data_IF_666269492795
#
_entry.id   IF_666269492795
#
_cell.length_a   1.000
_cell.length_b   1.000
_cell.length_c   1.000
_cell.angle_alpha   90.00
_cell.angle_beta   90.00
_cell.angle_gamma   90.00
#
_symmetry.space_group_name_H-M   'P 1'
#
loop_
_entity.id
_entity.type
_entity.pdbx_description
1 polymer ?
#
# COMPACT_ATOMS: atom_id res chain seq x y z
N UNK A 1 3.09 -16.24 44.15
CA UNK A 1 2.72 -16.58 42.51
C UNK A 1 1.46 -15.85 42.18
N UNK A 2 1.92 -14.74 41.19
CA UNK A 2 0.84 -13.95 40.94
C UNK A 2 0.93 -14.28 39.31
N UNK A 3 -0.18 -14.27 38.77
CA UNK A 3 -0.27 -14.55 37.27
C UNK A 3 -0.11 -13.54 36.50
N UNK A 4 0.64 -13.18 35.64
CA UNK A 4 1.19 -12.20 35.00
C UNK A 4 -0.27 -11.73 33.86
N UNK A 5 -0.47 -10.74 33.99
CA UNK A 5 -1.78 -10.20 32.85
C UNK A 5 -0.90 -9.57 31.49
N UNK A 6 -0.82 -10.77 30.70
CA UNK A 6 -0.64 -10.05 29.54
C UNK A 6 -1.71 -9.05 29.39
N UNK A 7 -0.92 -7.88 28.57
CA UNK A 7 -1.20 -6.80 28.09
C UNK A 7 -1.33 -7.24 26.40
N UNK A 8 -2.58 -6.79 26.37
CA UNK A 8 -2.71 -7.34 25.16
C UNK A 8 -2.29 -6.16 23.96
N UNK A 9 -1.73 -7.05 22.73
CA UNK A 9 -0.74 -6.25 21.97
C UNK A 9 -1.45 -4.71 21.54
N UNK A 10 -2.53 -4.45 21.51
CA UNK A 10 -3.45 -3.70 20.96
C UNK A 10 -3.49 -1.74 21.83
N UNK A 11 -2.70 -2.49 23.07
CA UNK A 11 -2.46 -1.39 24.09
C UNK A 11 -1.61 -0.38 24.04
N UNK A 12 0.17 -1.11 23.18
CA UNK A 12 1.44 -0.74 22.69
C UNK A 12 1.13 0.14 21.85
N UNK A 13 0.36 0.63 20.60
CA UNK A 13 0.28 1.41 19.65
C UNK A 13 -0.11 2.45 19.96
N UNK A 14 0.28 3.78 19.40
CA UNK A 14 0.30 5.06 19.40
C UNK A 14 -1.58 5.54 18.87
N UNK A 15 -1.95 5.77 19.54
CA UNK A 15 -3.11 6.80 18.94
C UNK A 15 -3.59 6.90 17.50
N UNK A 16 -2.99 7.23 16.97
CA UNK A 16 -2.98 7.75 15.28
C UNK A 16 -3.18 6.29 14.81
N UNK A 17 -1.87 5.33 14.97
CA UNK A 17 -1.48 4.07 14.23
C UNK A 17 -3.43 3.37 14.29
N UNK A 18 -3.79 3.26 15.95
CA UNK A 18 -4.93 2.88 15.83
C UNK A 18 -5.77 3.23 14.83
N UNK A 19 -6.16 4.73 14.88
CA UNK A 19 -6.82 5.07 13.85
C UNK A 19 -6.83 4.69 12.37
N UNK A 20 -5.29 5.04 12.18
CA UNK A 20 -4.99 4.36 10.81
C UNK A 20 -5.67 3.20 10.69
N UNK A 21 -5.31 2.29 11.36
CA UNK A 21 -5.05 0.64 11.01
C UNK A 21 -6.70 0.52 11.06
N UNK A 22 -7.48 1.37 12.23
CA UNK A 22 -9.17 0.94 12.45
C UNK A 22 -9.82 1.80 10.90
N UNK A 23 -9.30 2.55 10.25
CA UNK A 23 -10.10 3.09 9.15
C UNK A 23 -9.40 2.37 7.73
N UNK A 24 -7.98 1.68 7.98
CA UNK A 24 -8.15 1.13 6.68
C UNK A 24 -8.33 -0.12 6.50
N UNK A 25 -8.66 -0.90 7.96
CA UNK A 25 -9.18 -1.96 7.78
C UNK A 25 -10.77 -2.26 7.72
N UNK A 26 -11.24 -0.91 8.09
CA UNK A 26 -12.91 -0.17 8.00
C UNK A 26 -13.11 -0.41 6.39
N UNK A 27 -12.16 0.67 5.94
CA UNK A 27 -11.84 0.70 4.08
C UNK A 27 -12.24 -0.48 3.61
N UNK A 28 -11.31 -1.61 3.87
CA UNK A 28 -10.87 -2.84 3.50
C UNK A 28 -12.05 -3.68 3.51
N UNK A 29 -12.76 -3.59 4.97
CA UNK A 29 -13.65 -4.48 4.85
C UNK A 29 -15.33 -4.28 4.05
N UNK A 30 -15.46 -2.80 4.34
CA UNK A 30 -16.17 -1.80 3.21
C UNK A 30 -16.32 -2.31 1.96
N UNK A 31 -14.84 -2.37 1.56
CA UNK A 31 -15.10 -2.59 -0.05
C UNK A 31 -15.29 -3.99 -0.21
N UNK A 32 -15.11 -5.28 0.70
CA UNK A 32 -15.93 -6.44 1.16
C UNK A 32 -16.78 -6.69 0.59
N UNK A 33 -17.66 -5.79 1.50
CA UNK A 33 -19.13 -5.92 1.48
C UNK A 33 -20.18 -4.86 1.20
N UNK A 34 -19.31 -3.77 -0.17
CA UNK A 34 -20.41 -2.98 -1.09
C UNK A 34 -21.59 -3.54 -1.55
N UNK A 35 -22.77 -4.04 -1.10
CA UNK A 35 -23.84 -4.48 -1.85
C UNK A 35 -23.97 -3.70 -3.09
N UNK A 36 -23.67 -4.27 -4.16
CA UNK A 36 -24.22 -4.02 -5.76
C UNK A 36 -25.14 -3.80 -5.29
N UNK A 37 -25.21 -1.99 -5.18
CA UNK A 37 -26.50 -0.73 -5.50
C UNK A 37 -26.53 -1.13 -6.83
N UNK A 38 -27.92 -1.84 -7.17
CA UNK A 38 -28.66 -1.94 -8.20
C UNK A 38 -29.07 -0.51 -8.82
N UNK A 39 -28.56 0.32 -9.22
CA UNK A 39 -29.40 1.83 -9.54
C UNK A 39 -28.31 2.93 -9.55
N UNK A 40 -27.00 2.81 -8.58
CA UNK A 40 -25.51 3.78 -8.87
C UNK A 40 -24.98 3.47 -10.16
N UNK A 41 -25.92 3.98 -11.50
CA UNK A 41 -24.81 3.15 -12.79
C UNK A 41 -23.51 4.59 -13.08
N UNK A 42 -22.48 3.40 -13.23
CA UNK A 42 -21.18 3.64 -14.13
C UNK A 42 -20.14 4.93 -13.32
N UNK A 43 -21.16 5.33 -12.10
CA UNK A 43 -19.67 6.24 -11.22
C UNK A 43 -18.82 5.50 -10.75
N UNK A 44 -19.18 4.24 -9.98
CA UNK A 44 -18.39 2.98 -9.69
C UNK A 44 -17.89 1.89 -9.92
N UNK A 45 -16.64 1.26 -10.77
CA UNK A 45 -16.78 0.35 -11.15
C UNK A 45 -15.49 -0.74 -11.05
N UNK A 46 -15.29 -1.30 -11.32
CA UNK A 46 -13.20 -1.95 -11.13
C UNK A 46 -13.49 -1.57 -12.87
N UNK A 47 -12.16 -0.86 -13.09
CA UNK A 47 -11.66 -0.67 -14.21
C UNK A 47 -11.14 -2.07 -15.08
N UNK A 48 -11.34 -1.97 -16.26
CA UNK A 48 -11.19 -2.87 -17.31
C UNK A 48 -10.56 -2.60 -18.34
N UNK A 49 -9.52 -3.82 -19.24
CA UNK A 49 -8.53 -3.07 -19.97
C UNK A 49 -7.32 -2.48 -19.60
N UNK A 50 -7.50 -2.22 -18.54
CA UNK A 50 -5.89 -1.50 -18.08
C UNK A 50 -4.62 -2.14 -19.08
N UNK A 51 -4.03 -1.35 -19.28
CA UNK A 51 -2.72 -1.84 -19.51
C UNK A 51 -1.79 -2.67 -18.76
N UNK A 52 -0.88 -2.83 -18.46
CA UNK A 52 0.28 -2.83 -17.46
C UNK A 52 0.67 -1.89 -17.38
N UNK A 53 1.44 -1.55 -16.01
CA UNK A 53 2.16 -0.40 -15.34
C UNK A 53 3.98 -0.68 -14.99
N UNK A 54 4.66 -0.09 -15.12
CA UNK A 54 5.75 0.84 -14.53
C UNK A 54 5.12 1.74 -13.94
N UNK A 55 5.38 1.97 -12.06
CA UNK A 55 5.08 2.77 -11.57
C UNK A 55 6.27 3.16 -10.43
N UNK A 56 6.74 4.64 -10.66
CA UNK A 56 7.68 4.97 -9.67
C UNK A 56 6.94 6.24 -8.70
N UNK A 57 7.54 5.65 -7.70
CA UNK A 57 6.94 6.37 -6.09
C UNK A 57 7.78 7.49 -5.84
N UNK A 58 7.45 8.03 -4.88
CA UNK A 58 9.33 9.05 -3.92
C UNK A 58 8.21 9.99 -2.94
N UNK A 59 8.41 9.63 -1.86
CA UNK A 59 7.90 9.94 -0.45
C UNK A 59 8.36 10.25 0.75
N UNK A 60 7.99 10.15 1.67
CA UNK A 60 8.19 10.37 3.10
C UNK A 60 7.89 9.18 3.93
N UNK A 61 8.70 8.42 4.33
CA UNK A 61 8.73 7.26 5.36
C UNK A 61 8.87 7.68 6.60
N UNK A 62 8.22 6.81 7.51
CA UNK A 62 8.49 7.61 8.97
C UNK A 62 7.51 8.56 9.35
N UNK A 63 6.32 8.73 8.24
CA UNK A 63 5.40 9.68 8.62
C UNK A 63 5.02 10.31 10.11
N UNK A 64 4.49 9.00 10.82
CA UNK A 64 3.75 9.46 12.03
C UNK A 64 4.56 8.88 13.26
N UNK A 65 5.87 8.08 13.17
CA UNK A 65 6.59 8.30 14.46
C UNK A 65 7.57 9.00 14.51
N UNK A 66 8.26 9.06 12.83
CA UNK A 66 8.90 10.49 13.09
C UNK A 66 10.62 10.36 13.58
N UNK A 67 10.45 8.82 13.91
CA UNK A 67 11.79 8.35 14.71
C UNK A 67 12.92 8.12 13.59
N UNK A 68 12.71 7.65 12.61
CA UNK A 68 13.84 7.65 11.32
C UNK A 68 13.17 8.26 9.81
N UNK A 69 12.26 9.63 9.86
CA UNK A 69 12.08 9.72 9.18
C UNK A 69 12.87 10.52 7.93
N UNK A 70 12.91 9.83 7.05
CA UNK A 70 13.90 9.16 5.24
C UNK A 70 13.09 9.61 4.33
N UNK A 71 13.70 9.75 2.90
CA UNK A 71 12.96 9.73 1.69
C UNK A 71 12.58 8.33 1.31
N UNK A 72 11.74 7.85 1.12
CA UNK A 72 11.63 6.34 0.29
C UNK A 72 10.93 6.97 -1.29
N UNK A 73 11.87 5.86 -2.14
CA UNK A 73 11.56 5.57 -3.65
C UNK A 73 11.34 3.99 -3.88
N UNK A 74 10.44 4.30 -4.76
CA UNK A 74 9.66 2.67 -4.99
C UNK A 74 9.55 2.08 -6.30
N UNK A 75 9.92 1.57 -6.66
CA UNK A 75 9.63 0.46 -8.18
C UNK A 75 8.62 -0.22 -7.74
N UNK A 76 7.65 0.04 -9.05
CA UNK A 76 6.36 -1.06 -9.09
C UNK A 76 6.00 -1.46 -10.57
N UNK A 77 5.57 -3.16 -10.61
CA UNK A 77 4.91 -3.57 -11.67
C UNK A 77 3.98 -4.00 -11.78
N UNK A 78 2.95 -3.33 -12.06
CA UNK A 78 1.19 -3.91 -12.33
C UNK A 78 1.06 -4.84 -13.43
N UNK A 79 0.59 -5.79 -13.26
CA UNK A 79 0.10 -6.47 -14.10
C UNK A 79 -1.49 -6.29 -14.84
N UNK A 80 -1.57 -5.81 -15.95
CA UNK A 80 -3.20 -6.01 -16.53
C UNK A 80 -4.39 -7.04 -16.09
N UNK A 81 -3.38 -8.15 -16.43
CA UNK A 81 -4.44 -9.36 -16.19
C UNK A 81 -4.87 -9.13 -14.66
N UNK A 82 -6.29 -9.56 -14.69
CA UNK A 82 -6.91 -9.47 -13.30
C UNK A 82 -7.73 -10.96 -12.92
N UNK A 83 -7.64 -11.10 -11.60
CA UNK A 83 -8.38 -12.52 -11.65
C UNK A 83 -9.51 -11.76 -10.43
N UNK A 84 -10.88 -12.08 -10.33
CA UNK A 84 -11.62 -11.61 -9.71
C UNK A 84 -11.87 -10.31 -9.20
N UNK A 85 -11.15 -9.34 -10.45
CA UNK A 85 -10.74 -7.88 -9.72
C UNK A 85 -9.71 -7.96 -9.55
N UNK A 86 -8.88 -8.63 -8.52
CA UNK A 86 -7.57 -8.20 -8.20
C UNK A 86 -6.59 -8.31 -9.19
N UNK A 87 -5.15 -7.71 -8.60
CA UNK A 87 -4.30 -7.37 -10.22
C UNK A 87 -3.15 -7.68 -9.31
N UNK A 88 -2.22 -9.13 -9.79
CA UNK A 88 -0.93 -8.78 -8.92
C UNK A 88 -0.07 -7.82 -9.50
N UNK A 89 1.03 -7.59 -8.49
CA UNK A 89 2.05 -6.71 -8.75
C UNK A 89 3.00 -7.18 -7.90
N UNK A 90 4.31 -6.76 -8.21
CA UNK A 90 5.55 -6.59 -7.39
C UNK A 90 6.44 -5.38 -7.11
N UNK A 91 7.12 -5.45 -6.29
CA UNK A 91 7.31 -3.80 -5.70
C UNK A 91 8.56 -3.92 -5.30
N UNK A 92 9.55 -2.71 -5.39
CA UNK A 92 11.13 -3.04 -4.54
C UNK A 92 11.15 -1.48 -4.24
N UNK A 93 11.57 -1.32 -3.43
CA UNK A 93 11.64 0.53 -2.23
C UNK A 93 12.87 0.26 -1.61
N UNK A 94 12.80 1.78 -1.78
CA UNK A 94 14.70 1.89 -1.39
C UNK A 94 14.49 3.23 -0.61
N UNK A 95 14.96 3.00 1.24
CA UNK A 95 14.58 4.20 1.91
C UNK A 95 16.11 4.76 2.09
N UNK A 96 16.24 6.24 2.14
CA UNK A 96 17.81 6.59 2.44
C UNK A 96 18.47 6.16 3.32
N UNK A 97 18.09 5.90 4.36
CA UNK A 97 18.52 5.25 5.62
C UNK A 97 19.35 3.66 5.59
N UNK A 98 19.37 3.26 4.19
CA UNK A 98 19.40 1.61 3.67
C UNK A 98 18.42 1.12 4.10
N UNK A 99 17.40 1.27 4.21
CA UNK A 99 16.34 0.14 4.41
C UNK A 99 15.59 -0.18 2.62
N UNK A 100 15.89 -1.38 2.42
CA UNK A 100 15.25 -1.79 1.47
C UNK A 100 14.05 -2.87 2.01
N UNK A 101 13.03 -2.69 0.68
CA UNK A 101 11.66 -3.77 1.02
C UNK A 101 11.34 -4.12 -0.53
N UNK A 102 11.25 -5.43 -0.60
CA UNK A 102 10.78 -6.36 -1.84
C UNK A 102 9.64 -6.75 -1.63
N UNK A 103 8.77 -6.87 -2.36
CA UNK A 103 7.24 -7.94 -2.15
C UNK A 103 6.47 -8.03 -3.64
N UNK A 104 5.78 -9.00 -3.29
CA UNK A 104 4.64 -9.47 -4.63
C UNK A 104 3.23 -9.36 -3.29
N UNK A 105 2.18 -8.26 -4.24
CA UNK A 105 0.48 -8.52 -3.49
C UNK A 105 -0.50 -8.97 -4.65
N UNK A 106 -1.28 -8.04 -4.14
CA UNK A 106 -2.69 -7.63 -4.88
C UNK A 106 -3.46 -6.51 -4.73
N UNK A 107 -3.24 -5.70 -6.06
CA UNK A 107 -4.46 -4.74 -6.29
C UNK A 107 -5.85 -4.56 -6.16
N UNK A 108 -6.27 -3.44 -6.24
CA UNK A 108 -7.46 -3.73 -6.70
C UNK A 108 -8.01 -2.32 -7.36
N UNK A 109 -8.06 -1.84 -9.06
CA UNK A 109 -8.37 -0.85 -9.48
C UNK A 109 -9.80 -0.43 -9.71
N UNK A 110 -10.26 0.56 -8.61
CA UNK A 110 -11.70 1.27 -8.57
C UNK A 110 -12.16 2.48 -9.30
N UNK A 111 -12.72 2.39 -10.25
CA UNK A 111 -12.99 3.68 -10.76
C UNK A 111 -13.66 4.40 -10.18
N UNK A 112 -13.57 5.62 -10.26
CA UNK A 112 -14.64 6.52 -9.88
C UNK A 112 -14.77 7.80 -10.85
N UNK A 113 -15.84 7.51 -11.82
CA UNK A 113 -16.11 8.50 -12.74
C UNK A 113 -15.48 8.39 -14.06
N UNK A 114 -14.71 8.81 -14.90
CA UNK A 114 -14.31 8.46 -16.10
C UNK A 114 -12.77 8.69 -16.17
N UNK A 115 -12.51 9.14 -14.47
CA UNK A 115 -10.45 9.55 -14.54
C UNK A 115 -9.99 9.33 -13.35
N UNK A 116 -11.04 9.15 -12.38
CA UNK A 116 -10.24 8.77 -11.30
C UNK A 116 -9.98 7.29 -10.65
N UNK A 117 -9.14 7.04 -10.16
CA UNK A 117 -9.29 5.55 -9.39
C UNK A 117 -8.92 5.59 -8.23
N UNK A 118 -9.26 4.68 -7.03
CA UNK A 118 -8.99 4.61 -5.81
C UNK A 118 -8.44 2.98 -6.26
N UNK A 119 -7.36 2.65 -5.31
CA UNK A 119 -6.29 1.81 -5.12
C UNK A 119 -5.95 1.32 -3.97
N UNK A 120 -6.67 0.44 -3.52
CA UNK A 120 -5.93 -0.64 -2.33
C UNK A 120 -5.18 -1.58 -2.64
N UNK A 121 -4.27 -2.09 -1.40
CA UNK A 121 -3.28 -2.97 -2.18
C UNK A 121 -2.99 -3.56 -0.74
N UNK A 122 -2.42 -4.90 -1.19
CA UNK A 122 -1.77 -5.33 0.03
C UNK A 122 -1.23 -6.48 -0.64
N UNK A 123 0.56 -6.20 0.29
CA UNK A 123 1.48 -7.44 -0.28
C UNK A 123 2.22 -8.05 1.09
N UNK A 124 2.50 -8.98 1.19
CA UNK A 124 3.75 -9.56 1.84
C UNK A 124 4.90 -9.06 1.42
N UNK A 125 5.78 -8.63 2.51
CA UNK A 125 7.06 -7.98 1.71
C UNK A 125 8.13 -8.29 2.72
N UNK A 126 9.35 -8.66 1.82
CA UNK A 126 10.69 -8.97 2.53
C UNK A 126 11.27 -7.87 3.01
N UNK A 127 11.76 -7.05 4.20
CA UNK A 127 12.64 -5.68 4.48
C UNK A 127 14.62 -6.26 5.11
N UNK A 128 14.85 -5.79 4.81
CA UNK A 128 16.40 -5.52 4.94
C UNK A 128 16.41 -4.06 5.26
N UNK A 129 17.48 -4.00 6.21
CA UNK A 129 17.99 -2.92 7.14
C UNK A 129 17.70 -2.57 8.47
N UNK A 130 18.27 -1.88 8.92
CA UNK A 130 17.52 -1.38 10.37
C UNK A 130 18.81 0.07 11.26
N UNK A 131 18.03 0.92 11.52
CA UNK A 131 18.70 1.70 12.18
C UNK A 131 18.92 1.73 13.33
N UNK A 132 19.85 2.51 14.14
CA UNK A 132 19.64 2.38 15.66
C UNK A 132 18.50 2.67 16.21
N UNK A 133 17.39 3.55 15.74
CA UNK A 133 16.23 4.14 15.45
C UNK A 133 15.04 3.02 15.84
N UNK A 134 15.16 2.23 14.42
CA UNK A 134 14.05 1.35 13.96
C UNK A 134 14.65 0.06 13.29
N UNK A 135 13.55 -0.91 14.28
CA UNK A 135 13.79 -2.22 14.06
C UNK A 135 12.84 -2.66 13.81
N UNK A 136 11.97 -3.01 12.60
CA UNK A 136 10.93 -3.13 12.32
C UNK A 136 10.25 -5.34 13.12
N UNK A 137 11.34 -5.10 13.59
CA UNK A 137 11.08 -6.63 13.94
C UNK A 137 11.47 -8.26 13.56
N UNK A 138 10.77 -8.71 12.61
CA UNK A 138 11.05 -9.31 11.85
C UNK A 138 11.11 -9.16 10.26
N UNK A 139 11.34 -9.63 10.02
CA UNK A 139 12.00 -10.11 8.14
C UNK A 139 10.63 -9.73 7.01
N UNK A 140 10.09 -10.49 7.31
CA UNK A 140 8.61 -10.30 6.28
C UNK A 140 7.61 -9.59 7.38
N UNK A 141 7.08 -8.68 6.32
CA UNK A 141 6.37 -7.55 7.02
C UNK A 141 5.23 -7.40 5.90
N UNK A 142 3.68 -7.16 5.90
CA UNK A 142 2.61 -6.81 5.44
C UNK A 142 2.37 -6.00 5.27
N UNK A 143 2.66 -5.20 3.73
CA UNK A 143 2.60 -3.77 3.65
C UNK A 143 0.92 -3.65 2.23
N UNK A 144 0.20 -2.56 3.55
CA UNK A 144 -1.25 -2.37 2.89
C UNK A 144 -1.18 -1.03 2.69
N UNK A 145 -1.27 -0.69 1.11
CA UNK A 145 -1.73 0.91 0.73
C UNK A 145 -2.78 1.47 0.15
N UNK A 146 -3.27 2.46 0.31
CA UNK A 146 -4.18 2.83 -0.20
C UNK A 146 -3.53 4.55 -1.36
N UNK A 147 -3.94 3.98 -2.76
CA UNK A 147 -3.59 5.19 -3.67
C UNK A 147 -5.01 6.04 -4.06
N UNK A 148 -5.37 7.03 -4.51
CA UNK A 148 -5.74 7.98 -4.96
C UNK A 148 -4.92 8.58 -6.37
N UNK A 149 -5.30 8.38 -7.85
CA UNK A 149 -4.99 8.35 -9.15
C UNK A 149 -5.62 9.16 -9.75
N UNK A 150 -5.41 10.12 -10.40
CA UNK A 150 -6.20 10.48 -11.67
C UNK A 150 -5.63 10.11 -13.09
N UNK A 151 -6.03 9.38 -14.10
CA UNK A 151 -6.01 8.60 -15.22
C UNK A 151 -6.06 10.05 -16.56
N UNK A 152 -4.75 10.04 -17.02
CA UNK A 152 -4.71 10.70 -18.00
C UNK A 152 -5.38 10.44 -19.71
N UNK A 153 -5.79 10.56 -20.47
CA UNK A 153 -5.94 10.03 -22.06
C UNK A 153 -5.24 9.07 -22.74
N UNK A 154 -3.79 9.08 -21.95
CA UNK A 154 -3.00 8.15 -22.52
C UNK A 154 -2.31 7.10 -21.87
N UNK A 155 -4.04 7.07 -20.27
CA UNK A 155 -3.76 6.04 -19.47
C UNK A 155 -2.60 5.97 -18.34
N UNK A 156 -1.78 6.76 -18.80
CA UNK A 156 -0.49 7.43 -17.52
C UNK A 156 -1.63 7.73 -16.60
N UNK A 157 -0.98 7.32 -15.02
CA UNK A 157 -1.75 7.81 -13.97
C UNK A 157 -0.66 9.04 -13.23
N UNK A 158 -1.34 9.69 -12.46
CA UNK A 158 -0.71 10.43 -11.42
C UNK A 158 -1.50 10.66 -10.32
N UNK A 159 -0.98 10.25 -9.31
CA UNK A 159 -1.50 9.59 -7.35
C UNK A 159 -0.27 10.13 -6.39
N UNK A 160 -1.78 10.24 -5.52
CA UNK A 160 -0.78 9.38 -4.20
C UNK A 160 -1.63 8.75 -3.21
N UNK A 161 -0.58 8.26 -2.07
CA UNK A 161 -1.02 7.16 -1.52
C UNK A 161 -0.29 6.90 0.04
N UNK A 162 -1.05 6.49 0.95
CA UNK A 162 -0.52 6.13 2.10
C UNK A 162 -0.43 4.65 2.19
N UNK A 163 0.69 4.10 2.77
CA UNK A 163 0.72 3.01 3.43
C UNK A 163 1.37 2.66 4.52
N UNK A 164 0.65 1.42 5.14
CA UNK A 164 1.37 0.99 6.44
C UNK A 164 2.01 -0.41 6.13
N UNK A 165 3.01 -0.53 6.82
CA UNK A 165 3.47 -1.57 6.92
C UNK A 165 3.61 -2.01 8.26
N UNK A 166 3.76 -3.65 8.07
CA UNK A 166 3.69 -4.22 9.76
C UNK A 166 3.82 -5.90 9.81
N UNK A 167 4.54 -6.00 10.53
CA UNK A 167 5.05 -7.56 10.87
C UNK A 167 4.06 -8.26 11.45
N UNK A 168 2.88 -8.33 11.14
CA UNK A 168 1.38 -8.47 12.05
C UNK A 168 1.16 -9.83 13.20
N UNK A 169 2.74 -8.62 14.27
CA UNK A 169 3.13 -9.58 15.38
C UNK A 169 3.56 -10.97 15.11
N UNK A 170 4.42 -10.90 14.21
CA UNK A 170 5.01 -12.56 14.07
C UNK A 170 6.55 -12.46 14.44
N UNK A 171 6.76 -10.50 14.92
CA UNK A 171 8.50 -11.09 15.99
C UNK A 171 8.15 -10.09 17.03
N UNK A 172 8.95 -10.37 17.84
CA UNK A 172 8.85 -9.92 19.34
C UNK A 172 8.35 -8.38 19.47
N UNK A 173 8.96 -7.74 18.51
CA UNK A 173 8.23 -6.61 18.43
C UNK A 173 7.71 -5.91 16.74
N UNK A 174 6.36 -5.10 17.27
CA UNK A 174 5.26 -4.65 15.40
C UNK A 174 5.55 -3.31 15.64
N UNK A 175 6.16 -2.42 15.60
CA UNK A 175 6.28 -0.82 15.93
C UNK A 175 5.10 -0.15 14.12
N UNK A 176 5.18 -0.88 13.57
CA UNK A 176 4.19 -0.51 12.14
C UNK A 176 5.10 0.29 11.94
N UNK A 177 4.89 1.07 10.51
CA UNK A 177 5.60 2.08 9.67
C UNK A 177 4.61 2.70 8.96
N UNK A 178 4.48 3.81 8.49
CA UNK A 178 3.38 4.53 7.52
C UNK A 178 4.63 5.39 6.67
N UNK A 179 4.32 5.53 5.49
CA UNK A 179 4.60 6.39 3.86
C UNK A 179 3.71 6.88 3.47
N UNK A 180 3.83 8.47 2.95
CA UNK A 180 2.85 9.00 1.93
C UNK A 180 3.83 9.30 1.10
N UNK A 181 3.79 8.77 -0.35
CA UNK A 181 3.86 8.75 -1.26
C UNK A 181 3.23 9.62 -2.79
N UNK A 182 4.06 10.46 -3.36
CA UNK A 182 3.72 10.52 -4.98
C UNK A 182 3.78 9.56 -5.74
N UNK A 183 3.14 9.50 -6.91
CA UNK A 183 2.96 8.16 -7.46
C UNK A 183 3.18 8.66 -8.79
N UNK A 184 3.63 7.94 -10.12
CA UNK A 184 4.19 8.41 -11.32
C UNK A 184 3.31 6.86 -12.09
N UNK A 185 2.53 5.88 -12.70
CA UNK A 185 2.02 5.20 -13.32
C UNK A 185 2.24 5.43 -14.85
N UNK A 186 3.29 4.42 -15.81
CA UNK A 186 3.42 4.57 -17.18
C UNK A 186 3.01 3.06 -17.59
N UNK A 187 2.25 3.68 -18.89
CA UNK A 187 1.61 2.14 -19.22
C UNK A 187 2.97 1.66 -20.10
N UNK A 188 3.01 -0.23 -20.12
CA UNK A 188 4.48 -0.75 -20.39
C UNK A 188 4.37 -0.51 -21.88
N UNK A 189 2.96 0.03 -22.83
CA UNK A 189 3.30 0.22 -24.22
C UNK A 189 4.06 1.28 -24.50
N UNK A 190 4.29 2.65 -23.68
CA UNK A 190 4.87 3.51 -24.01
C UNK A 190 6.93 3.07 -24.13
N UNK A 191 6.91 1.94 -23.94
CA UNK A 191 8.63 1.32 -23.85
C UNK A 191 8.76 0.31 -24.83
N UNK A 192 7.40 -0.43 -25.62
CA UNK A 192 7.18 -1.13 -26.91
C UNK A 192 7.70 -0.11 -27.89
N UNK A 193 8.90 -0.27 -28.50
CA UNK A 193 9.24 0.31 -29.75
C UNK A 193 8.14 -0.37 -31.03
N UNK A 194 7.58 -0.22 -31.78
CA UNK A 194 7.20 -0.58 -33.07
C UNK A 194 8.10 -0.92 -33.84
#
# INVERSE_FOLDING_TARGET
VHPGQGLSSDSQMPRGARILMRLLNFILLALLFMPRVAGADDWISLAKNDPDYVTFSGGVFDVEHEKDREAEFSLEYRYADQFWGFKPFVHASYVTNNMTFLGAGLLMDIQLGDNWIVQPSIAPTWWRGKTDQLDLGYGLQFRSRIEIAYRFPDNSRFGVSATHSSNASLGDTNPGIESVMVNISVPTSFFRYK
#
